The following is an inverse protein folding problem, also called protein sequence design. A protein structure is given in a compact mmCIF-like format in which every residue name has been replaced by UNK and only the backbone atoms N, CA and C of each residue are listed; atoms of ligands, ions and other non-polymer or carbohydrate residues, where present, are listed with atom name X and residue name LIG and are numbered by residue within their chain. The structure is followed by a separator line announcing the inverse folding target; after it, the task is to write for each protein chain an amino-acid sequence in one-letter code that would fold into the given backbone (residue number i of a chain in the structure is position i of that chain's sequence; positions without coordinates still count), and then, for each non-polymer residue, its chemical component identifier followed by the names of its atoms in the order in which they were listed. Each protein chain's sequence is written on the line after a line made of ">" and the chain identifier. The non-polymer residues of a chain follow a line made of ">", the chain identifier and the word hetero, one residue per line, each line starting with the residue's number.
data_IF_736261735054
#
_entry.id   IF_736261735054
#
_cell.length_a   1.000
_cell.length_b   1.000
_cell.length_c   1.000
_cell.angle_alpha   90.00
_cell.angle_beta   90.00
_cell.angle_gamma   90.00
#
_symmetry.space_group_name_H-M   'P 1'
#
loop_
_entity.id
_entity.type
_entity.pdbx_description
1 polymer ?
#
# COMPACT_ATOMS: atom_id res chain seq x y z
N UNK A 1 -4.27 -16.10 42.67
CA UNK A 1 -5.22 -15.71 41.89
C UNK A 1 -5.93 -14.43 42.08
N UNK A 2 -5.66 -13.39 41.49
CA UNK A 2 -6.97 -12.52 41.31
C UNK A 2 -6.84 -11.83 40.28
N UNK A 3 -6.62 -12.06 39.13
CA UNK A 3 -7.27 -10.97 37.83
C UNK A 3 -8.77 -10.40 37.94
N UNK A 4 -8.87 -9.80 39.00
CA UNK A 4 -10.10 -9.02 39.33
C UNK A 4 -10.36 -8.38 37.59
N UNK A 5 -11.90 -9.60 37.72
CA UNK A 5 -12.59 -9.26 36.63
C UNK A 5 -12.22 -10.03 35.58
N UNK A 6 -10.94 -10.00 35.46
CA UNK A 6 -10.65 -10.85 33.61
C UNK A 6 -10.73 -12.26 33.74
N UNK A 7 -11.14 -13.14 32.45
CA UNK A 7 -11.63 -14.47 32.66
C UNK A 7 -10.50 -14.71 31.63
N UNK A 8 -9.48 -14.97 32.44
CA UNK A 8 -7.64 -15.16 31.96
C UNK A 8 -7.79 -16.99 32.66
N UNK A 9 -7.34 -17.48 31.73
CA UNK A 9 -6.83 -19.01 31.97
C UNK A 9 -5.33 -19.41 32.45
N UNK A 10 -4.76 -19.83 33.28
CA UNK A 10 -3.48 -20.09 33.64
C UNK A 10 -2.87 -20.48 32.28
N UNK A 11 -3.42 -21.30 31.99
CA UNK A 11 -2.79 -21.62 30.48
C UNK A 11 -2.36 -21.02 29.05
N UNK A 12 -3.51 -19.81 29.12
CA UNK A 12 -3.31 -18.88 28.27
C UNK A 12 -2.17 -17.82 28.56
N UNK A 13 -1.83 -17.97 29.97
CA UNK A 13 -0.81 -17.02 30.15
C UNK A 13 0.49 -17.67 30.37
N UNK A 14 0.42 -18.78 30.72
CA UNK A 14 1.70 -19.48 30.19
C UNK A 14 1.89 -20.04 28.50
N UNK A 15 1.18 -19.88 27.39
CA UNK A 15 1.31 -19.92 26.09
C UNK A 15 1.90 -18.07 25.81
N UNK A 16 1.26 -17.09 26.18
CA UNK A 16 1.74 -15.87 26.42
C UNK A 16 3.47 -15.53 26.52
N UNK A 17 3.96 -16.67 27.94
CA UNK A 17 4.98 -16.07 28.32
C UNK A 17 6.05 -17.27 26.96
N UNK A 18 5.63 -18.08 27.13
CA UNK A 18 6.84 -18.89 25.92
C UNK A 18 6.59 -18.10 24.85
N UNK A 19 5.39 -17.19 24.13
CA UNK A 19 5.96 -16.20 23.60
C UNK A 19 6.55 -15.36 23.19
N UNK A 20 6.68 -14.92 24.30
CA UNK A 20 7.32 -13.55 24.57
C UNK A 20 6.48 -12.33 24.83
N UNK A 21 5.24 -12.25 24.98
CA UNK A 21 4.39 -11.76 24.92
C UNK A 21 4.14 -10.85 26.43
N UNK A 22 4.79 -11.67 27.14
CA UNK A 22 3.90 -11.13 28.44
C UNK A 22 5.79 -11.66 29.42
N UNK A 23 6.24 -10.70 30.17
CA UNK A 23 7.46 -11.26 30.87
C UNK A 23 6.66 -12.31 31.70
N UNK A 24 8.40 -13.00 31.89
CA UNK A 24 8.42 -14.20 33.03
C UNK A 24 8.30 -13.43 34.43
N UNK A 25 7.67 -14.26 35.51
CA UNK A 25 7.66 -13.95 36.96
C UNK A 25 8.77 -14.05 37.23
N UNK A 26 9.39 -13.18 38.03
CA UNK A 26 10.67 -12.31 38.42
C UNK A 26 11.05 -11.37 39.56
N UNK A 27 12.25 -10.98 40.20
CA UNK A 27 12.09 -10.01 41.12
C UNK A 27 11.77 -8.75 40.49
N UNK A 28 12.18 -8.26 39.02
CA UNK A 28 11.46 -6.97 38.48
C UNK A 28 10.14 -7.23 37.40
N UNK A 29 9.02 -8.11 37.51
CA UNK A 29 7.99 -8.42 36.92
C UNK A 29 6.93 -8.49 38.47
N UNK A 30 7.20 -8.67 39.30
CA UNK A 30 6.74 -9.12 40.11
C UNK A 30 6.54 -8.50 41.69
N UNK A 31 5.44 -7.64 42.57
CA UNK A 31 5.49 -7.01 43.25
C UNK A 31 5.05 -7.77 44.56
N UNK A 32 5.85 -7.66 46.15
CA UNK A 32 5.48 -8.30 47.21
C UNK A 32 4.19 -7.38 48.12
N UNK A 33 3.26 -7.87 47.79
CA UNK A 33 1.47 -7.35 48.55
C UNK A 33 1.78 -8.10 49.79
N UNK A 34 2.23 -7.68 50.93
CA UNK A 34 2.05 -8.65 52.55
C UNK A 34 2.75 -10.11 52.19
N UNK A 35 1.91 -10.85 52.25
CA UNK A 35 2.32 -12.44 51.61
C UNK A 35 2.48 -13.10 50.33
N UNK A 36 2.01 -12.37 49.48
CA UNK A 36 1.69 -12.75 47.93
C UNK A 36 2.79 -11.82 47.20
N UNK A 37 2.96 -12.57 45.72
CA UNK A 37 3.67 -11.90 45.14
C UNK A 37 2.68 -11.26 43.83
N UNK A 38 2.56 -10.25 43.51
CA UNK A 38 1.34 -9.99 42.49
C UNK A 38 2.22 -9.17 41.19
N UNK A 39 1.55 -9.52 40.43
CA UNK A 39 2.87 -8.49 38.76
C UNK A 39 2.39 -7.49 39.07
N UNK A 40 3.03 -6.33 38.70
CA UNK A 40 3.70 -4.93 38.51
C UNK A 40 2.42 -4.24 37.79
N UNK A 41 1.86 -3.24 38.05
CA UNK A 41 0.95 -2.45 37.45
C UNK A 41 1.06 -2.94 35.74
N UNK A 42 2.61 -2.09 35.35
CA UNK A 42 2.60 -2.29 33.65
C UNK A 42 2.41 -3.50 33.97
N UNK A 43 2.67 -4.77 33.79
CA UNK A 43 2.39 -6.16 33.58
C UNK A 43 0.49 -6.53 33.53
N UNK A 44 -0.32 -5.89 34.46
CA UNK A 44 -1.79 -6.50 34.94
C UNK A 44 -2.09 -5.51 33.08
N UNK A 45 -1.44 -4.01 32.77
CA UNK A 45 -2.26 -3.42 32.31
C UNK A 45 -1.44 -4.22 30.53
N UNK A 46 -0.64 -4.56 30.10
CA UNK A 46 -0.21 -5.49 29.14
C UNK A 46 -1.41 -6.25 28.83
N UNK A 47 -1.43 -7.04 29.95
CA UNK A 47 -2.31 -8.73 30.09
C UNK A 47 -3.62 -8.40 29.85
N UNK A 48 -4.24 -7.37 30.09
CA UNK A 48 -5.37 -6.79 30.29
C UNK A 48 -5.68 -5.90 28.59
N UNK A 49 -4.34 -5.45 27.80
CA UNK A 49 -4.68 -4.91 26.66
C UNK A 49 -5.01 -5.90 25.56
N UNK A 50 -3.76 -7.26 26.15
CA UNK A 50 -3.56 -8.66 25.19
C UNK A 50 -4.98 -9.78 25.30
N UNK A 51 -5.74 -8.99 26.00
CA UNK A 51 -7.23 -9.65 26.52
C UNK A 51 -7.85 -9.19 25.38
N UNK A 52 -7.88 -7.94 25.51
CA UNK A 52 -8.67 -7.11 24.27
C UNK A 52 -8.63 -7.61 23.06
N UNK A 53 -7.19 -7.81 22.31
CA UNK A 53 -7.39 -8.28 21.32
C UNK A 53 -6.90 -9.42 20.81
N UNK A 54 -7.01 -10.48 21.76
CA UNK A 54 -6.96 -11.72 21.57
C UNK A 54 -8.32 -12.35 21.34
N UNK A 55 -9.15 -12.39 21.29
CA UNK A 55 -10.40 -13.09 20.63
C UNK A 55 -10.53 -12.71 18.84
N UNK A 56 -9.66 -11.79 18.54
CA UNK A 56 -9.71 -11.31 17.41
C UNK A 56 -8.62 -11.88 16.32
N UNK A 57 -6.99 -12.57 17.50
CA UNK A 57 -6.00 -13.08 16.44
C UNK A 57 -6.20 -14.45 16.30
N UNK A 58 -5.82 -15.44 15.52
CA UNK A 58 -5.72 -16.41 15.38
C UNK A 58 -4.52 -17.37 15.76
N UNK A 59 -3.23 -16.10 15.77
CA UNK A 59 -1.58 -16.37 16.22
C UNK A 59 -1.11 -15.38 16.98
N UNK A 60 -0.63 -15.90 17.78
CA UNK A 60 0.62 -14.99 18.70
C UNK A 60 1.57 -13.72 18.06
N UNK A 61 1.48 -14.17 16.22
CA UNK A 61 1.96 -12.77 15.93
C UNK A 61 1.12 -12.03 15.23
N UNK A 62 0.36 -12.20 15.34
CA UNK A 62 -1.45 -11.38 15.17
C UNK A 62 -1.72 -10.96 15.84
N UNK A 63 -1.36 -11.08 17.21
CA UNK A 63 -1.60 -10.71 18.54
C UNK A 63 -0.49 -10.22 19.16
N UNK A 64 0.91 -10.16 18.58
CA UNK A 64 1.61 -9.06 18.84
C UNK A 64 1.55 -7.91 18.09
N UNK A 65 1.39 -7.93 16.47
CA UNK A 65 0.69 -7.08 15.40
C UNK A 65 -0.94 -6.11 16.00
N UNK A 66 -1.31 -6.62 16.37
CA UNK A 66 -2.71 -5.94 16.82
C UNK A 66 -2.56 -5.29 17.85
N UNK A 67 -2.33 -5.99 19.59
CA UNK A 67 -1.57 -5.27 20.24
C UNK A 67 -0.41 -4.08 20.38
N UNK A 68 0.55 -4.16 19.37
CA UNK A 68 1.06 -3.41 19.11
C UNK A 68 0.85 -1.62 18.88
N UNK A 69 -0.04 -2.00 17.58
CA UNK A 69 -0.57 -0.98 16.93
C UNK A 69 -1.77 -0.53 17.90
N UNK A 70 -2.50 -1.20 18.95
CA UNK A 70 -3.26 -0.81 19.82
C UNK A 70 -2.93 -0.27 21.26
N UNK A 71 -1.30 0.69 21.12
CA UNK A 71 -0.74 1.08 22.16
C UNK A 71 -0.66 0.16 23.26
N UNK A 72 -1.00 -0.94 23.04
CA UNK A 72 -0.85 -2.08 24.56
C UNK A 72 1.26 -2.06 24.64
N UNK A 73 1.70 -2.15 25.60
CA UNK A 73 3.08 -2.32 26.12
C UNK A 73 3.50 -3.37 26.03
N UNK A 74 3.54 -4.27 24.64
CA UNK A 74 3.87 -5.31 24.18
C UNK A 74 5.91 -5.37 23.78
N UNK A 75 6.11 -5.90 24.28
CA UNK A 75 7.93 -6.56 24.27
C UNK A 75 7.82 -6.30 22.83
N UNK A 76 9.00 -5.38 22.17
CA UNK A 76 9.66 -5.06 20.59
C UNK A 76 9.81 -6.38 19.88
N UNK A 77 10.58 -7.55 20.80
CA UNK A 77 11.02 -8.63 20.01
C UNK A 77 10.19 -9.83 19.77
N UNK A 78 8.97 -9.77 20.21
CA UNK A 78 7.58 -10.75 19.42
C UNK A 78 7.14 -9.97 18.15
N UNK A 79 7.11 -8.82 18.44
CA UNK A 79 6.82 -7.48 17.12
C UNK A 79 7.56 -7.74 15.99
N UNK A 80 9.03 -7.49 16.39
CA UNK A 80 10.11 -7.84 15.39
C UNK A 80 10.00 -9.23 14.49
N UNK A 81 9.73 -9.95 15.53
CA UNK A 81 9.50 -11.77 14.93
C UNK A 81 8.49 -11.68 14.06
N UNK A 82 7.19 -10.72 14.18
CA UNK A 82 6.04 -11.07 13.85
C UNK A 82 5.79 -10.49 12.19
N UNK A 83 6.77 -8.99 12.32
CA UNK A 83 6.70 -8.22 11.06
C UNK A 83 7.75 -9.51 10.45
N UNK A 84 9.14 -9.83 10.88
CA UNK A 84 10.48 -10.54 10.05
C UNK A 84 9.20 -11.70 9.21
N UNK A 85 8.23 -13.00 10.01
CA UNK A 85 7.34 -13.68 9.93
C UNK A 85 6.13 -13.43 8.43
N UNK A 86 5.55 -12.28 8.70
CA UNK A 86 4.72 -11.65 7.73
C UNK A 86 5.19 -10.39 6.69
N UNK A 87 5.99 -9.90 6.91
CA UNK A 87 6.24 -8.95 5.52
C UNK A 87 7.64 -9.27 5.17
N UNK A 88 8.46 -10.25 5.21
CA UNK A 88 9.68 -10.45 4.14
C UNK A 88 9.29 -11.29 3.27
N UNK A 89 8.15 -12.74 3.38
CA UNK A 89 8.07 -13.72 2.88
C UNK A 89 7.47 -13.24 2.01
N UNK A 90 6.47 -11.90 1.91
CA UNK A 90 5.28 -11.67 1.18
C UNK A 90 5.84 -10.37 0.42
N UNK A 91 6.82 -9.99 0.63
CA UNK A 91 7.78 -8.60 0.30
C UNK A 91 8.51 -9.52 -1.14
N UNK A 92 9.12 -10.44 -1.00
CA UNK A 92 9.99 -11.64 -1.82
C UNK A 92 8.37 -12.30 -2.82
N UNK A 93 7.90 -12.66 -2.71
CA UNK A 93 6.47 -12.91 -3.15
C UNK A 93 6.02 -11.79 -4.38
N UNK A 94 5.81 -10.27 -3.73
CA UNK A 94 5.26 -9.11 -4.39
C UNK A 94 6.48 -8.70 -5.65
N UNK A 95 7.67 -9.00 -5.15
CA UNK A 95 9.21 -8.61 -6.39
C UNK A 95 8.68 -9.79 -6.82
N UNK A 96 8.76 -11.13 -6.63
CA UNK A 96 8.22 -11.84 -7.85
C UNK A 96 7.86 -11.53 -8.77
N UNK A 97 5.95 -11.40 -8.45
CA UNK A 97 4.87 -10.86 -9.05
C UNK A 97 5.54 -9.92 -9.83
N UNK A 98 5.62 -8.51 -9.15
CA UNK A 98 6.50 -7.19 -10.52
C UNK A 98 7.25 -7.97 -11.07
N UNK A 99 8.63 -8.82 -10.78
CA UNK A 99 9.33 -9.27 -12.37
C UNK A 99 8.94 -9.87 -13.21
N UNK A 100 7.77 -10.50 -12.88
CA UNK A 100 6.63 -11.60 -13.95
C UNK A 100 5.87 -10.91 -14.64
N UNK A 101 5.38 -9.63 -13.96
CA UNK A 101 4.40 -8.78 -15.09
C UNK A 101 5.73 -7.96 -16.08
N UNK A 102 6.71 -7.13 -15.20
CA UNK A 102 7.74 -6.95 -15.86
C UNK A 102 8.38 -7.92 -17.01
N UNK A 103 8.57 -9.09 -16.49
CA UNK A 103 8.72 -9.72 -18.19
C UNK A 103 7.95 -10.39 -19.17
N UNK A 104 6.18 -9.90 -18.70
CA UNK A 104 5.42 -10.13 -19.75
C UNK A 104 5.18 -8.93 -20.87
N UNK A 105 5.94 -7.33 -20.42
CA UNK A 105 5.57 -6.33 -21.19
C UNK A 105 6.81 -6.87 -22.64
N UNK A 106 5.76 -6.99 -23.72
CA UNK A 106 6.85 -6.98 -24.52
C UNK A 106 8.39 -6.63 -25.15
N UNK A 107 9.50 -7.03 -25.34
CA UNK A 107 10.86 -6.40 -25.57
C UNK A 107 11.07 -5.35 -25.77
N UNK A 108 9.96 -4.76 -27.20
CA UNK A 108 9.92 -4.28 -28.12
C UNK A 108 9.70 -2.81 -27.33
N UNK A 109 8.59 -3.11 -26.64
CA UNK A 109 7.52 -1.77 -25.75
C UNK A 109 8.52 -1.48 -24.57
N UNK A 110 9.18 -1.90 -24.05
CA UNK A 110 10.22 -2.43 -22.98
C UNK A 110 11.24 -1.33 -23.37
N UNK A 111 12.32 -1.92 -24.32
CA UNK A 111 13.28 -1.34 -24.72
C UNK A 111 13.04 -0.03 -25.21
N UNK A 112 11.51 0.41 -25.87
CA UNK A 112 11.45 1.95 -25.89
C UNK A 112 10.70 3.02 -25.19
N UNK A 113 10.57 2.10 -23.69
CA UNK A 113 9.89 2.94 -22.66
C UNK A 113 11.18 3.34 -21.40
N UNK A 114 11.28 4.30 -21.26
CA UNK A 114 12.27 4.45 -19.83
C UNK A 114 11.84 3.59 -19.01
N UNK A 115 13.06 2.66 -18.10
CA UNK A 115 12.86 1.90 -17.45
C UNK A 115 11.96 2.30 -15.87
N UNK A 116 12.01 3.60 -15.76
CA UNK A 116 10.53 4.07 -14.41
C UNK A 116 9.35 3.88 -15.13
N UNK A 117 8.85 3.58 -16.30
CA UNK A 117 7.34 3.58 -16.97
C UNK A 117 7.39 2.36 -17.74
N UNK A 118 8.14 0.92 -17.35
CA UNK A 118 8.16 -0.22 -17.52
C UNK A 118 7.87 -0.80 -16.50
N UNK A 119 8.31 -0.07 -15.43
CA UNK A 119 8.45 -0.64 -13.84
C UNK A 119 6.54 -0.03 -13.07
N UNK A 120 6.48 1.28 -13.47
CA UNK A 120 4.82 1.38 -13.17
C UNK A 120 4.01 0.73 -14.22
N UNK A 121 4.04 0.06 -15.30
CA UNK A 121 3.13 -0.65 -16.09
C UNK A 121 3.31 -2.05 -14.87
N UNK A 122 4.30 -3.02 -14.72
CA UNK A 122 4.33 -3.54 -13.64
C UNK A 122 3.71 -3.62 -12.72
N UNK A 123 3.61 -2.29 -11.88
CA UNK A 123 3.14 -2.00 -10.48
C UNK A 123 1.45 -2.16 -10.79
N UNK A 124 1.39 -1.01 -11.83
CA UNK A 124 -0.07 -1.11 -12.18
C UNK A 124 -0.77 -2.78 -11.90
N UNK A 125 -0.15 -3.50 -12.95
CA UNK A 125 -0.80 -4.59 -13.30
C UNK A 125 -0.91 -5.91 -11.92
N UNK A 126 -0.26 -4.86 -10.78
CA UNK A 126 -0.70 -5.99 -9.49
C UNK A 126 -1.67 -5.23 -8.94
N UNK A 127 -1.60 -3.80 -9.01
CA UNK A 127 -2.89 -2.86 -8.20
C UNK A 127 -4.16 -2.95 -8.94
N UNK A 128 -4.23 -3.44 -10.00
CA UNK A 128 -5.44 -3.83 -11.02
C UNK A 128 -5.88 -4.93 -9.53
N UNK A 129 -5.33 -5.94 -9.31
CA UNK A 129 -6.36 -6.95 -8.01
C UNK A 129 -6.37 -6.94 -6.44
N UNK A 130 -6.57 -5.60 -7.09
CA UNK A 130 -7.17 -4.53 -5.73
C UNK A 130 -8.99 -4.33 -6.21
N UNK A 131 -9.26 -5.39 -6.11
CA UNK A 131 -10.79 -5.70 -6.60
C UNK A 131 -11.93 -4.51 -5.91
N UNK A 132 -11.57 -4.43 -5.10
CA UNK A 132 -12.51 -3.01 -4.01
C UNK A 132 -12.06 -1.61 -4.81
N UNK A 133 -10.86 -0.80 -5.02
CA UNK A 133 -10.17 0.06 -5.54
C UNK A 133 -10.64 0.20 -6.91
N UNK A 134 -10.31 -1.07 -7.41
CA UNK A 134 -10.59 -1.09 -9.10
C UNK A 134 -12.23 -1.05 -9.23
N UNK A 135 -12.96 -1.89 -8.96
CA UNK A 135 -14.02 -1.84 -8.83
C UNK A 135 -14.76 -0.29 -8.29
N UNK A 136 -14.20 0.33 -7.43
CA UNK A 136 -14.83 1.90 -7.57
C UNK A 136 -13.90 2.89 -8.27
N UNK A 137 -12.72 2.67 -9.13
CA UNK A 137 -12.64 3.63 -9.86
C UNK A 137 -13.29 3.24 -11.43
N UNK A 138 -13.82 2.45 -11.58
CA UNK A 138 -14.35 1.57 -12.73
C UNK A 138 -15.96 2.53 -12.51
N UNK A 139 -16.85 2.75 -11.66
CA UNK A 139 -17.67 2.86 -11.36
C UNK A 139 -17.92 3.75 -11.20
N UNK A 140 -16.80 4.56 -11.00
CA UNK A 140 -16.61 6.35 -10.80
C UNK A 140 -16.55 6.44 -12.25
N UNK A 141 -15.64 6.24 -13.27
CA UNK A 141 -15.36 6.33 -14.41
C UNK A 141 -16.35 6.48 -15.30
N UNK A 142 -17.36 5.49 -15.41
CA UNK A 142 -19.12 4.65 -15.59
C UNK A 142 -19.75 6.39 -15.80
N UNK A 143 -19.75 6.94 -14.48
CA UNK A 143 -21.01 8.33 -14.04
C UNK A 143 -20.63 9.27 -15.11
N UNK A 144 -18.85 9.08 -15.90
CA UNK A 144 -19.41 9.80 -17.36
C UNK A 144 -20.27 10.17 -18.44
N UNK A 145 -20.21 10.84 -18.39
CA UNK A 145 -20.96 10.79 -20.05
C UNK A 145 -20.98 10.04 -21.24
N UNK A 146 -19.22 10.54 -21.47
CA UNK A 146 -18.66 9.29 -22.66
C UNK A 146 -18.22 7.91 -22.22
N UNK A 147 -18.27 7.69 -21.08
CA UNK A 147 -18.15 5.91 -20.35
C UNK A 147 -19.34 5.26 -20.22
N UNK A 148 -20.42 6.03 -20.01
CA UNK A 148 -21.95 5.43 -19.59
C UNK A 148 -22.12 3.62 -19.87
N UNK A 149 -21.47 3.88 -21.44
CA UNK A 149 -21.58 2.80 -22.19
C UNK A 149 -20.42 2.45 -22.63
N UNK A 150 -19.35 2.29 -21.77
CA UNK A 150 -18.23 1.98 -21.92
C UNK A 150 -18.03 0.34 -21.70
N UNK A 151 -17.44 -0.59 -22.24
CA UNK A 151 -17.26 -1.63 -22.13
C UNK A 151 -16.46 -2.08 -20.66
N UNK A 152 -16.81 -3.41 -20.52
CA UNK A 152 -16.34 -3.56 -18.90
C UNK A 152 -14.28 -3.80 -19.00
N UNK A 153 -13.96 -4.00 -20.42
CA UNK A 153 -12.54 -3.79 -20.68
C UNK A 153 -11.82 -2.88 -20.93
N UNK A 154 -12.65 -1.97 -21.99
CA UNK A 154 -12.11 -0.44 -22.14
C UNK A 154 -12.46 -0.07 -20.45
N UNK A 155 -13.06 0.01 -19.40
CA UNK A 155 -12.80 0.78 -18.06
C UNK A 155 -11.59 -0.06 -17.34
N UNK A 156 -11.53 -1.37 -17.49
CA UNK A 156 -10.11 -1.59 -16.89
C UNK A 156 -9.32 -1.50 -17.45
N UNK A 157 -9.28 -0.86 -18.65
CA UNK A 157 -8.03 -0.23 -19.45
C UNK A 157 -7.60 1.32 -19.22
N UNK A 158 -8.33 1.66 -18.71
CA UNK A 158 -8.68 3.05 -18.28
C UNK A 158 -8.05 3.19 -16.75
N UNK A 159 -8.72 2.02 -15.95
CA UNK A 159 -8.37 2.54 -14.65
C UNK A 159 -6.40 1.94 -14.65
N UNK A 160 -6.59 0.97 -15.79
CA UNK A 160 -4.47 0.51 -15.37
C UNK A 160 -4.14 1.70 -15.65
N UNK A 161 -4.43 2.57 -16.99
CA UNK A 161 -3.80 3.07 -17.59
C UNK A 161 -3.51 4.64 -16.18
N UNK A 162 -4.77 4.91 -15.38
CA UNK A 162 -4.82 5.54 -13.98
C UNK A 162 -3.78 4.86 -13.17
N UNK A 163 -3.70 3.84 -12.81
CA UNK A 163 -2.37 3.60 -11.68
C UNK A 163 -1.39 3.26 -12.30
N UNK A 164 -0.89 2.92 -14.33
CA UNK A 164 0.23 3.19 -14.72
C UNK A 164 1.13 4.83 -14.16
N UNK A 165 0.24 5.43 -14.35
CA UNK A 165 0.79 7.44 -14.15
C UNK A 165 1.00 7.48 -12.87
N UNK A 166 -0.05 7.03 -11.60
CA UNK A 166 -0.44 7.07 -10.12
C UNK A 166 1.34 6.32 -9.83
N UNK A 167 1.73 5.29 -10.53
CA UNK A 167 2.73 4.78 -10.49
C UNK A 167 4.26 5.28 -10.74
N UNK A 168 3.99 5.84 -12.04
CA UNK A 168 5.64 6.72 -12.63
C UNK A 168 5.92 8.37 -11.82
N UNK A 169 6.94 8.17 -11.93
CA UNK A 169 7.68 9.47 -11.56
C UNK A 169 6.79 10.77 -11.07
N UNK A 170 6.27 11.51 -12.58
CA UNK A 170 5.75 12.32 -12.83
C UNK A 170 4.47 11.97 -13.61
N UNK A 171 2.90 12.85 -12.57
CA UNK A 171 1.69 12.84 -13.65
C UNK A 171 1.87 13.47 -15.15
N UNK A 172 1.30 12.90 -15.92
CA UNK A 172 1.34 13.31 -17.45
C UNK A 172 0.14 14.85 -17.16
N UNK A 173 0.32 15.81 -16.57
CA UNK A 173 -0.36 16.79 -16.23
C UNK A 173 -0.64 17.82 -17.34
N UNK A 174 -0.31 17.91 -18.68
CA UNK A 174 -0.30 18.25 -19.97
C UNK A 174 -1.57 16.98 -21.42
N UNK A 175 -1.89 15.91 -20.80
CA UNK A 175 -2.44 14.94 -21.04
C UNK A 175 -4.26 15.23 -20.29
N UNK A 176 -4.83 16.27 -20.99
CA UNK A 176 -6.43 16.07 -20.46
C UNK A 176 -7.04 14.89 -20.61
N UNK A 177 -6.65 14.07 -21.89
CA UNK A 177 -7.03 12.91 -21.89
C UNK A 177 -7.46 12.21 -20.24
N UNK A 178 -6.15 11.65 -20.24
CA UNK A 178 -5.65 11.08 -18.84
C UNK A 178 -6.25 11.93 -17.51
N UNK A 179 -6.07 13.46 -17.69
CA UNK A 179 -6.14 13.83 -16.36
C UNK A 179 -8.15 13.70 -16.45
N UNK A 180 -8.78 13.90 -17.00
CA UNK A 180 -10.12 13.71 -16.82
C UNK A 180 -10.41 12.49 -16.34
N UNK A 181 -9.54 11.09 -16.82
CA UNK A 181 -9.82 9.87 -16.57
C UNK A 181 -9.69 9.42 -14.65
N UNK A 182 -8.31 10.17 -14.71
CA UNK A 182 -7.84 10.48 -13.14
C UNK A 182 -8.87 11.30 -12.34
N UNK A 183 -9.16 12.14 -12.49
CA UNK A 183 -10.29 12.90 -12.02
C UNK A 183 -11.76 12.19 -11.88
N UNK A 184 -11.95 11.64 -12.91
CA UNK A 184 -13.20 10.88 -12.96
C UNK A 184 -12.94 9.41 -12.12
N UNK A 185 -12.06 8.75 -11.83
CA UNK A 185 -11.75 7.67 -11.65
C UNK A 185 -11.39 7.88 -9.96
N UNK A 186 -11.50 8.44 -9.26
CA UNK A 186 -10.82 9.30 -8.26
C UNK A 186 -12.31 9.96 -7.52
N UNK A 187 -13.21 10.48 -8.63
CA UNK A 187 -14.38 11.07 -8.22
C UNK A 187 -14.52 12.01 -6.57
N UNK A 188 -13.90 12.83 -7.12
CA UNK A 188 -13.33 14.34 -6.43
C UNK A 188 -14.91 14.65 -5.81
N UNK A 189 -15.74 14.72 -6.22
CA UNK A 189 -17.39 15.29 -6.12
C UNK A 189 -18.29 14.57 -5.64
N UNK A 190 -17.94 13.13 -5.06
CA UNK A 190 -19.13 12.25 -4.60
C UNK A 190 -19.00 11.76 -3.16
N UNK A 191 -19.49 11.02 -2.32
CA UNK A 191 -19.76 10.82 -1.02
C UNK A 191 -18.63 9.80 -0.91
N UNK A 192 -18.10 9.57 0.21
CA UNK A 192 -16.59 9.25 1.08
C UNK A 192 -16.58 7.45 0.79
N UNK A 193 -17.70 7.02 1.00
CA UNK A 193 -18.03 5.71 1.08
C UNK A 193 -17.71 4.91 0.04
N UNK A 194 -17.75 5.43 -1.04
CA UNK A 194 -18.08 4.75 -2.52
C UNK A 194 -16.33 4.60 -3.05
N UNK A 195 -15.40 5.94 -2.76
CA UNK A 195 -14.09 6.15 -3.12
C UNK A 195 -13.11 5.93 -2.09
N UNK A 196 -13.18 5.54 -1.26
CA UNK A 196 -12.05 5.73 -0.36
C UNK A 196 -11.00 4.60 -0.49
N UNK A 197 -11.40 3.20 -1.15
CA UNK A 197 -10.48 2.46 -1.64
C UNK A 197 -9.58 2.73 -2.84
N UNK A 198 -9.98 3.39 -3.96
CA UNK A 198 -9.79 4.17 -4.76
C UNK A 198 -8.34 5.58 -4.40
N UNK A 199 -8.70 6.10 -3.35
CA UNK A 199 -8.14 7.70 -2.95
C UNK A 199 -6.62 6.44 -2.06
N UNK A 200 -7.05 5.25 -1.29
CA UNK A 200 -6.08 4.65 -0.25
C UNK A 200 -5.25 3.91 -1.47
N UNK A 201 -5.67 3.38 -2.38
CA UNK A 201 -4.03 3.18 -3.63
C UNK A 201 -3.56 4.31 -4.58
N UNK A 202 -4.32 5.19 -4.53
CA UNK A 202 -3.84 6.62 -5.82
C UNK A 202 -2.65 6.78 -4.58
N UNK A 203 -3.04 7.11 -3.04
CA UNK A 203 -2.11 8.48 -2.08
C UNK A 203 -1.02 7.10 -2.14
N UNK A 204 -1.06 5.68 -2.16
CA UNK A 204 0.16 4.41 -2.13
C UNK A 204 1.03 4.92 -3.18
N UNK A 205 0.35 4.59 -4.28
CA UNK A 205 1.23 4.97 -5.39
C UNK A 205 1.94 5.94 -5.72
N UNK A 206 0.98 7.29 -5.32
CA UNK A 206 1.65 8.48 -5.78
C UNK A 206 2.79 8.97 -4.27
N UNK A 207 2.90 8.20 -3.13
CA UNK A 207 3.83 8.33 -2.21
C UNK A 207 4.76 7.50 -2.60
N UNK A 208 4.60 6.66 -3.28
CA UNK A 208 5.76 5.64 -4.00
C UNK A 208 6.65 6.27 -5.14
N UNK A 209 5.89 7.35 -5.69
CA UNK A 209 6.62 8.03 -6.83
C UNK A 209 7.55 9.29 -6.01
N UNK A 210 6.78 9.74 -5.44
CA UNK A 210 7.81 10.76 -4.03
C UNK A 210 8.89 10.40 -3.57
N UNK A 211 8.58 8.70 -3.20
CA UNK A 211 10.24 8.21 -2.49
C UNK A 211 10.81 7.69 -3.84
N UNK A 212 11.42 8.83 -4.56
CA UNK A 212 12.22 8.24 -5.89
C UNK A 212 12.69 6.73 -5.67
N UNK A 213 12.62 5.94 -5.82
CA UNK A 213 12.51 4.48 -5.57
C UNK A 213 14.03 3.43 -5.72
N UNK A 214 14.91 4.51 -4.94
CA UNK A 214 16.48 3.88 -4.90
C UNK A 214 15.98 2.43 -3.84
N UNK A 215 16.99 1.99 -4.79
CA UNK A 215 16.78 0.51 -4.81
C UNK A 215 17.29 -0.34 -3.82
N UNK A 216 16.77 -0.22 -2.74
CA UNK A 216 17.04 -0.78 -1.59
C UNK A 216 16.54 -2.53 -1.61
N UNK A 217 17.72 -3.16 -1.93
CA UNK A 217 17.38 -4.51 -1.79
C UNK A 217 16.72 -5.51 -0.79
N UNK A 218 15.91 -6.59 -0.97
CA UNK A 218 15.07 -7.09 0.01
C UNK A 218 16.44 -7.15 1.33
N UNK A 219 17.86 -7.36 0.87
CA UNK A 219 18.49 -7.57 2.01
C UNK A 219 18.52 -6.28 2.68
N UNK A 220 19.51 -5.23 2.00
CA UNK A 220 18.93 -3.87 3.03
C UNK A 220 17.98 -3.48 3.42
N UNK A 221 16.99 -3.35 3.12
CA UNK A 221 15.21 -3.73 4.21
C UNK A 221 15.63 -4.37 5.23
N UNK A 222 15.77 -5.49 5.04
CA UNK A 222 15.96 -6.63 6.49
C UNK A 222 17.24 -6.03 7.13
N UNK A 223 18.65 -5.73 6.80
CA UNK A 223 19.32 -5.21 7.66
C UNK A 223 19.11 -3.82 8.16
N UNK A 224 18.27 -2.97 7.47
CA UNK A 224 17.89 -1.83 8.35
C UNK A 224 16.50 -1.95 9.14
N UNK A 225 16.18 -2.77 9.08
CA UNK A 225 14.98 -3.06 9.89
C UNK A 225 15.30 -3.75 11.02
N UNK A 226 16.36 -4.90 11.34
CA UNK A 226 17.27 -5.41 11.88
C UNK A 226 18.00 -4.65 12.80
N UNK A 227 18.60 -3.53 12.23
CA UNK A 227 19.70 -2.70 12.96
C UNK A 227 18.57 -1.27 13.91
N UNK A 228 17.17 -1.20 13.66
CA UNK A 228 16.11 -0.89 14.37
C UNK A 228 16.23 -0.90 16.10
N UNK A 229 16.46 0.33 16.64
CA UNK A 229 16.47 0.34 17.88
C UNK A 229 14.68 -0.08 18.66
N UNK A 230 14.55 -0.34 19.64
CA UNK A 230 13.50 -0.17 20.35
C UNK A 230 12.73 0.95 20.15
N UNK A 231 12.93 2.05 20.87
CA UNK A 231 12.56 3.24 20.66
C UNK A 231 12.33 3.45 19.12
N UNK A 232 12.78 3.69 18.37
CA UNK A 232 12.73 3.59 16.44
C UNK A 232 11.36 2.96 16.12
N UNK A 233 11.48 1.69 16.75
CA UNK A 233 9.93 0.91 16.42
C UNK A 233 8.81 1.28 17.07
N UNK A 234 8.45 1.83 18.07
CA UNK A 234 7.46 3.10 18.81
C UNK A 234 7.36 4.32 17.97
N UNK A 235 8.48 4.86 17.86
CA UNK A 235 8.29 6.32 16.97
C UNK A 235 7.57 5.84 15.62
N UNK A 236 8.60 4.71 15.07
CA UNK A 236 7.44 4.54 13.60
C UNK A 236 5.92 4.04 13.69
N UNK A 237 5.69 2.81 14.70
CA UNK A 237 4.53 2.75 15.51
C UNK A 237 3.19 4.36 15.43
N UNK A 238 3.75 5.30 16.10
CA UNK A 238 3.19 6.42 15.68
C UNK A 238 2.85 7.40 15.07
N UNK A 239 3.98 6.97 13.83
CA UNK A 239 4.28 7.81 12.71
C UNK A 239 2.97 6.85 11.97
N UNK A 240 3.04 5.91 11.70
CA UNK A 240 2.05 4.73 10.78
C UNK A 240 1.02 4.63 11.23
N UNK A 241 0.63 5.29 13.10
CA UNK A 241 -0.93 5.26 13.21
C UNK A 241 -1.11 6.86 12.82
N UNK A 242 -0.43 7.95 13.02
CA UNK A 242 -0.82 9.05 12.37
C UNK A 242 -1.50 8.94 11.20
N UNK A 243 -0.47 8.24 10.13
CA UNK A 243 -0.76 8.09 8.74
C UNK A 243 -2.16 7.21 8.63
N UNK A 244 -2.68 6.33 9.30
CA UNK A 244 -3.82 5.85 9.13
C UNK A 244 -4.63 6.97 9.46
N UNK A 245 -4.71 7.44 10.37
CA UNK A 245 -5.79 8.06 10.99
C UNK A 245 -5.46 9.64 10.06
N UNK A 246 -4.93 10.26 9.25
CA UNK A 246 -4.99 10.99 8.27
C UNK A 246 -5.10 10.92 7.31
N UNK A 247 -5.37 9.57 7.00
CA UNK A 247 -5.72 8.49 5.97
C UNK A 247 -7.57 8.71 5.56
N UNK A 248 -7.40 8.51 7.53
CA UNK A 248 -9.35 8.02 7.68
C UNK A 248 -10.40 9.16 8.01
N UNK A 249 -8.86 10.17 8.62
CA UNK A 249 -9.57 11.20 8.54
C UNK A 249 -10.22 12.17 6.76
N UNK A 250 -9.22 12.28 6.17
CA UNK A 250 -9.46 12.57 4.66
C UNK A 250 -10.47 10.75 3.82
N UNK A 251 -10.54 10.29 4.07
CA UNK A 251 -11.56 9.25 3.22
C UNK A 251 -12.66 9.86 4.14
N UNK A 252 -12.83 10.06 5.24
CA UNK A 252 -13.98 10.30 5.76
C UNK A 252 -14.87 11.91 6.19
N UNK A 253 -14.04 12.17 5.24
CA UNK A 253 -14.40 13.81 5.29
C UNK A 253 -14.53 14.93 6.23
N UNK A 254 -13.40 14.23 7.17
CA UNK A 254 -13.30 14.48 8.63
C UNK A 254 -14.56 14.11 9.73
N UNK A 255 -15.55 13.48 9.06
CA UNK A 255 -16.43 12.58 9.86
C UNK A 255 -16.09 11.47 11.18
N UNK A 256 -14.55 11.35 10.84
CA UNK A 256 -13.90 10.54 11.87
C UNK A 256 -12.60 10.93 12.24
N UNK A 257 -11.98 11.15 12.98
CA UNK A 257 -10.64 11.33 13.30
C UNK A 257 -9.46 10.83 13.71
N UNK A 258 -9.99 8.74 14.02
CA UNK A 258 -9.50 8.28 14.22
C UNK A 258 -9.48 6.39 13.49
N UNK A 259 -8.76 6.03 12.92
CA UNK A 259 -8.69 4.95 12.21
C UNK A 259 -7.96 3.64 13.25
N UNK A 260 -9.57 3.18 13.84
CA UNK A 260 -9.89 1.75 14.54
C UNK A 260 -9.39 0.47 14.13
N UNK A 261 -7.41 0.29 14.50
CA UNK A 261 -7.32 -0.81 14.27
C UNK A 261 -7.74 -2.68 14.92
N UNK A 262 -9.19 -2.81 13.62
CA UNK A 262 -10.16 -3.64 14.75
C UNK A 262 -9.79 -5.18 14.51
N UNK A 263 -8.98 -5.39 13.47
CA UNK A 263 -8.24 -6.47 12.91
C UNK A 263 -7.16 -6.84 12.49
N UNK A 264 -6.66 -8.41 12.82
CA UNK A 264 -5.11 -8.59 12.40
C UNK A 264 -4.58 -8.75 10.43
N UNK A 265 -5.78 -8.64 10.16
CA UNK A 265 -5.67 -7.43 8.59
C UNK A 265 -5.01 -6.56 8.20
N UNK A 266 -5.94 -5.63 9.50
CA UNK A 266 -5.06 -4.03 9.70
C UNK A 266 -3.98 -4.02 9.93
N UNK A 267 -3.69 -4.54 11.27
CA UNK A 267 -2.33 -4.51 12.25
C UNK A 267 -0.91 -5.08 11.07
N UNK A 268 -1.46 -5.96 10.42
CA UNK A 268 -0.28 -6.78 8.94
C UNK A 268 -0.14 -5.58 8.05
N UNK A 269 -1.29 -5.17 7.67
CA UNK A 269 -1.25 -3.68 6.73
C UNK A 269 -0.06 -2.43 7.22
N UNK A 270 -0.47 -1.96 8.49
CA UNK A 270 0.11 -0.98 9.31
C UNK A 270 1.41 -1.57 9.78
N UNK A 271 1.92 -2.98 9.93
CA UNK A 271 3.51 -3.31 10.17
C UNK A 271 4.18 -3.55 8.76
N UNK A 272 2.88 -3.72 7.88
CA UNK A 272 4.11 -3.28 6.39
C UNK A 272 4.17 -1.92 5.81
N UNK A 273 3.20 -0.85 6.32
CA UNK A 273 3.78 0.10 6.32
C UNK A 273 4.69 0.88 7.15
N UNK A 274 5.21 0.19 8.32
CA UNK A 274 6.35 0.44 9.33
C UNK A 274 7.14 -0.39 8.48
N UNK A 275 7.36 -1.51 8.34
CA UNK A 275 8.93 -1.88 7.65
C UNK A 275 9.10 -1.09 6.21
N UNK A 276 8.21 -0.87 5.36
CA UNK A 276 8.56 0.36 4.55
C UNK A 276 8.98 1.09 4.20
N UNK A 277 8.22 2.08 5.69
CA UNK A 277 9.00 3.12 5.89
C UNK A 277 10.02 3.39 6.94
N UNK A 278 10.68 1.98 7.06
CA UNK A 278 11.99 1.72 7.80
C UNK A 278 13.50 2.45 6.80
N UNK A 279 13.02 2.26 5.12
CA UNK A 279 14.04 2.36 4.12
C UNK A 279 13.68 3.69 3.61
N UNK A 280 12.07 3.99 3.37
CA UNK A 280 11.50 5.15 2.36
C UNK A 280 12.02 6.34 3.16
N UNK A 281 12.12 6.05 3.90
CA UNK A 281 12.29 8.01 4.94
C UNK A 281 13.71 8.19 4.14
N UNK A 282 14.83 7.13 4.19
CA UNK A 282 15.96 7.87 3.44
C UNK A 282 15.86 8.77 2.32
N UNK A 283 14.99 8.42 1.92
CA UNK A 283 15.01 9.07 0.56
C UNK A 283 14.14 10.54 0.08
N UNK A 284 13.53 10.44 2.09
CA UNK A 284 12.88 11.34 2.29
C UNK A 284 14.13 12.92 3.31
N UNK A 285 13.52 14.06 3.42
CA UNK A 285 14.30 15.02 4.29
C UNK A 285 14.03 14.48 5.42
N UNK A 286 15.49 14.96 6.36
CA UNK A 286 14.99 14.50 7.56
C UNK A 286 13.90 14.65 8.33
N UNK A 287 13.32 14.67 9.21
CA UNK A 287 12.05 14.68 10.02
C UNK A 287 10.78 14.49 9.04
N UNK A 288 10.65 14.29 7.81
CA UNK A 288 9.27 13.74 7.09
C UNK A 288 8.91 12.74 7.35
N UNK A 289 7.58 12.59 7.79
CA UNK A 289 6.40 11.96 8.17
C UNK A 289 5.91 10.87 6.96
N UNK A 290 5.02 9.87 7.52
CA UNK A 290 4.57 9.33 5.98
C UNK A 290 3.29 9.49 5.99
N UNK A 291 2.77 9.98 6.87
CA UNK A 291 1.56 10.91 7.11
C UNK A 291 1.21 11.77 6.15
N UNK A 292 1.73 12.77 6.58
CA UNK A 292 1.91 13.90 6.19
C UNK A 292 2.72 14.15 4.73
N UNK A 293 3.23 13.16 4.49
CA UNK A 293 3.70 13.03 2.57
C UNK A 293 2.18 12.13 1.66
N UNK A 294 1.98 11.16 2.30
CA UNK A 294 0.24 10.69 2.23
C UNK A 294 -0.95 11.98 2.01
N UNK A 295 -1.07 13.00 3.09
CA UNK A 295 -1.39 13.90 2.87
C UNK A 295 -1.30 14.91 1.92
N UNK A 296 -0.03 15.46 1.61
CA UNK A 296 0.53 15.91 0.78
C UNK A 296 0.30 15.63 -0.83
N UNK A 297 0.65 14.09 -1.06
CA UNK A 297 -0.06 13.56 -2.13
C UNK A 297 -1.22 13.58 -2.33
N UNK A 298 -2.11 13.64 -1.83
CA UNK A 298 -3.81 13.35 -1.92
C UNK A 298 -4.00 15.13 -2.14
N UNK A 299 -3.75 15.72 -1.18
CA UNK A 299 -3.64 17.37 -1.72
C UNK A 299 -3.14 17.69 -3.06
N UNK A 300 -1.86 17.24 -3.11
CA UNK A 300 -1.24 17.48 -4.46
C UNK A 300 -2.32 17.01 -5.54
N UNK A 301 -2.83 15.81 -5.79
CA UNK A 301 -3.68 14.84 -6.42
C UNK A 301 -4.91 15.98 -6.50
N UNK A 302 -5.52 16.11 -5.50
CA UNK A 302 -6.81 17.03 -5.73
C UNK A 302 -6.73 18.32 -6.12
N UNK A 303 -5.56 18.92 -5.90
CA UNK A 303 -5.29 20.62 -6.39
C UNK A 303 -4.65 20.05 -8.30
N UNK A 304 -4.51 19.63 -8.44
CA UNK A 304 -4.20 18.68 -10.04
C UNK A 304 -5.37 18.44 -10.94
N UNK A 305 -6.80 17.92 -9.67
CA UNK A 305 -7.66 17.32 -10.22
C UNK A 305 -9.13 18.47 -10.21
N UNK A 306 -8.71 19.49 -9.69
CA UNK A 306 -9.22 20.64 -9.56
C UNK A 306 -9.40 21.66 -10.17
N UNK A 307 -7.83 21.72 -10.84
CA UNK A 307 -7.68 23.02 -11.92
C UNK A 307 -8.06 22.30 -13.22
N UNK A 308 -9.03 23.12 -13.83
CA UNK A 308 -9.36 23.05 -14.94
C UNK A 308 -8.45 22.51 -16.32
N UNK A 309 -7.95 21.58 -16.47
CA UNK A 309 -7.15 20.88 -17.57
C UNK A 309 -7.89 20.76 -18.82
N UNK A 310 -8.00 22.02 -19.63
CA UNK A 310 -7.96 22.37 -20.96
C UNK A 310 -6.83 21.28 -21.48
N UNK A 311 -6.91 20.50 -22.30
CA UNK A 311 -5.37 19.94 -22.95
C UNK A 311 -5.91 18.87 -24.42
N UNK A 312 -4.67 18.92 -24.88
CA UNK A 312 -4.92 18.51 -26.43
C UNK A 312 -6.28 17.29 -26.92
N UNK A 313 -7.13 17.46 -27.94
CA UNK A 313 -8.13 17.17 -27.72
C UNK A 313 -8.14 15.79 -28.32
N UNK A 314 -9.00 14.66 -28.17
CA UNK A 314 -9.08 13.49 -28.46
C UNK A 314 -8.77 12.95 -29.77
N UNK A 315 -7.84 13.66 -30.82
CA UNK A 315 -7.73 12.86 -31.98
C UNK A 315 -5.84 13.08 -32.33
N UNK A 316 -5.53 13.66 -31.19
CA UNK A 316 -3.92 13.94 -30.90
C UNK A 316 -3.41 12.42 -30.63
N UNK A 317 -4.56 12.03 -29.29
CA UNK A 317 -3.83 11.09 -28.05
C UNK A 317 -4.50 9.99 -29.19
N UNK A 318 -5.11 9.46 -30.14
CA UNK A 318 -5.90 8.38 -30.75
C UNK A 318 -4.53 8.38 -32.21
N UNK A 319 -4.34 9.10 -32.43
CA UNK A 319 -2.72 8.76 -33.23
C UNK A 319 -1.43 8.19 -32.68
N UNK A 320 -1.51 8.69 -31.85
CA UNK A 320 -0.48 8.14 -30.87
C UNK A 320 -0.49 6.92 -29.78
N UNK A 321 -2.02 6.42 -29.35
CA UNK A 321 -2.29 4.89 -28.80
C UNK A 321 -2.94 3.83 -29.90
N UNK A 322 -3.15 4.18 -31.19
CA UNK A 322 -3.44 3.00 -31.29
C UNK A 322 -2.42 2.43 -32.20
N UNK A 323 -2.79 0.72 -31.91
CA UNK A 323 -1.92 0.01 -32.69
C UNK A 323 -1.87 -0.04 -34.42
N UNK A 324 -0.80 0.42 -34.91
CA UNK A 324 -0.71 0.56 -36.22
C UNK A 324 -1.20 -0.99 -37.47
N UNK A 325 -2.36 -0.42 -38.10
CA UNK A 325 -2.13 -1.61 -38.99
C UNK A 325 -1.03 -1.98 -39.65
N UNK A 326 -0.66 -3.55 -38.97
CA UNK A 326 -0.05 -4.13 -40.01
C UNK A 326 -0.27 -4.21 -41.35
N UNK A 327 0.77 -3.74 -41.98
CA UNK A 327 0.23 -3.35 -43.74
C UNK A 327 0.31 -5.14 -43.74
N UNK A 328 -0.73 -4.85 -44.38
CA UNK A 328 -0.88 -6.15 -45.37
C UNK A 328 0.01 -6.52 -46.64
N UNK A 329 0.81 -7.41 -46.44
CA UNK A 329 1.71 -7.71 -47.71
C UNK A 329 0.89 -7.83 -48.81
N UNK A 330 0.81 -6.91 -49.50
CA UNK A 330 -0.25 -6.89 -51.09
C UNK A 330 0.64 -8.26 -51.81
N UNK A 331 -0.60 -9.25 -52.28
CA UNK A 331 -0.18 -9.97 -52.84
C UNK A 331 -0.08 -9.17 -54.33
N UNK A 332 1.03 -8.87 -54.75
CA UNK A 332 1.31 -8.73 -56.50
C UNK A 332 2.03 -10.27 -56.98
N UNK A 333 1.21 -11.19 -57.68
CA UNK A 333 1.12 -11.51 -58.76
C UNK A 333 1.51 -10.83 -59.80
N UNK A 334 2.71 -11.21 -60.76
CA UNK A 334 2.41 -10.82 -62.21
C UNK A 334 3.28 -10.28 -62.73
N UNK A 335 4.20 -10.80 -63.65
CA UNK A 335 5.53 -10.67 -64.28
C UNK A 335 5.34 -9.35 -65.47
N UNK A 336 6.52 -9.43 -65.55
CA UNK A 336 7.61 -9.65 -67.23
C UNK A 336 8.79 -8.90 -67.03
N UNK A 337 9.48 -9.54 -67.58
CA UNK A 337 10.45 -9.33 -69.22
C UNK A 337 11.51 -8.23 -68.92
N UNK A 338 12.90 -8.55 -68.84
CA UNK A 338 13.67 -8.18 -69.77
C UNK A 338 15.27 -8.19 -69.43
N UNK A 339 15.85 -8.87 -70.12
CA UNK A 339 17.37 -8.94 -70.56
C UNK A 339 18.19 -9.32 -69.40
N UNK A 340 19.48 -9.87 -69.60
CA UNK A 340 20.46 -9.76 -70.46
C UNK A 340 21.22 -11.00 -70.31
N UNK A 341 21.75 -11.83 -70.56
CA UNK A 341 23.33 -12.25 -71.63
C UNK A 341 23.73 -13.86 -71.15
N UNK A 342 24.25 -14.31 -72.57
CA UNK A 342 24.74 -15.39 -72.59
C UNK A 342 23.54 -17.03 -73.38
#
# INVERSE_FOLDING_TARGET
>A
MAASGLKLSPYQLERWRAAGLIPRPGPGTLLRSGNTEIYTPETATLVAGLLTCAPLCRSHDDLALLAFFNEVPVPCEPVRTALLKTYFPQYTKVREQQSEELQRIPAQDRDEALPEYNWAEAAAALDMQNREAVRQMRDNLRRRRDLKRASHAELDERVRGVLIWLNAPALPTHDSVFMADLCAAMAFSGPPDQSRAAWLLAAHCHSEQLAERCVTSGRERLETFLAMTDDDLVILREQVRESLDAIWYMASEAGSRHFELESPGMARLAGRMLVEWTTARQAHPPGSRPAQLLVDSLRSLWSLCSADAAGEGRAVFQRRTQPRPQHRRSKNDGAESAGTSI
#
